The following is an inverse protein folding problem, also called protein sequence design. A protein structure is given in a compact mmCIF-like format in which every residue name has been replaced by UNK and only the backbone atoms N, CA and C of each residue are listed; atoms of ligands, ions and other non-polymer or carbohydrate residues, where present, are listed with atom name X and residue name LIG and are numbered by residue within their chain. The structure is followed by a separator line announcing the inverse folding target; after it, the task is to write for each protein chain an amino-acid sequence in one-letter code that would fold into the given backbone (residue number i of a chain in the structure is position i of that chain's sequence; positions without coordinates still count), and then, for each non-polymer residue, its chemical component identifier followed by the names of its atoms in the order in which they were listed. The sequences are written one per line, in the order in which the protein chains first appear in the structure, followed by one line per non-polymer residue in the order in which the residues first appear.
data_IF_974885406231
#
_entry.id   IF_974885406231
#
_cell.length_a   1.000
_cell.length_b   1.000
_cell.length_c   1.000
_cell.angle_alpha   90.00
_cell.angle_beta   90.00
_cell.angle_gamma   90.00
#
_symmetry.space_group_name_H-M   'P 1'
#
loop_
_entity.id
_entity.type
_entity.pdbx_description
1 polymer ?
#
# COMPACT_ATOMS: atom_id res chain seq x y z
N UNK A 1 -58.85 6.85 -5.25
CA UNK A 1 -58.74 6.44 -6.03
C UNK A 1 -57.20 7.11 -6.84
N UNK A 2 -57.63 8.01 -7.86
CA UNK A 2 -56.75 9.46 -8.04
C UNK A 2 -55.51 9.85 -7.38
N UNK A 3 -56.28 10.15 -5.83
CA UNK A 3 -55.54 10.44 -4.80
C UNK A 3 -54.16 9.76 -4.22
N UNK A 4 -55.08 8.40 -3.95
CA UNK A 4 -54.29 7.33 -3.53
C UNK A 4 -53.05 6.96 -4.52
N UNK A 5 -53.15 7.02 -5.18
CA UNK A 5 -51.91 7.14 -6.61
C UNK A 5 -51.18 7.77 -6.91
N UNK A 6 -51.36 9.30 -6.71
CA UNK A 6 -50.73 10.13 -6.15
C UNK A 6 -49.70 10.10 -5.11
N UNK A 7 -50.51 9.72 -3.53
CA UNK A 7 -49.42 9.17 -2.48
C UNK A 7 -48.62 8.43 -3.07
N UNK A 8 -48.83 6.91 -3.43
CA UNK A 8 -48.17 6.10 -3.96
C UNK A 8 -47.22 6.57 -4.42
N UNK A 9 -47.03 7.46 -5.80
CA UNK A 9 -46.30 7.87 -6.78
C UNK A 9 -45.00 8.98 -5.91
N UNK A 10 -45.83 9.66 -5.07
CA UNK A 10 -45.03 10.74 -4.39
C UNK A 10 -43.83 10.11 -2.92
N UNK A 11 -44.37 8.65 -2.61
CA UNK A 11 -44.25 7.94 -1.73
C UNK A 11 -42.50 7.12 -2.54
N UNK A 12 -42.81 6.33 -3.82
CA UNK A 12 -42.09 5.64 -4.69
C UNK A 12 -40.57 6.74 -4.57
N UNK A 13 -40.74 7.89 -5.41
CA UNK A 13 -39.69 9.01 -5.46
C UNK A 13 -39.44 9.35 -4.27
N UNK A 14 -39.47 9.23 -3.35
CA UNK A 14 -39.33 10.00 -2.11
C UNK A 14 -38.10 8.66 -1.41
N UNK A 15 -38.62 7.28 -1.82
CA UNK A 15 -37.82 6.27 -1.87
C UNK A 15 -36.40 5.74 -2.26
N UNK A 16 -36.67 6.04 -4.06
CA UNK A 16 -35.82 6.66 -4.45
C UNK A 16 -34.50 7.00 -4.47
N UNK A 17 -34.82 8.34 -4.31
CA UNK A 17 -34.06 9.39 -4.08
C UNK A 17 -33.26 9.14 -2.99
N UNK A 18 -34.17 8.72 -1.73
CA UNK A 18 -33.34 8.16 -0.37
C UNK A 18 -32.07 7.10 -0.79
N UNK A 19 -32.50 6.11 -1.77
CA UNK A 19 -31.34 4.70 -2.18
C UNK A 19 -30.46 5.14 -3.06
N UNK A 20 -30.77 6.51 -3.46
CA UNK A 20 -30.06 7.10 -4.69
C UNK A 20 -28.73 7.92 -3.70
N UNK A 21 -29.34 8.86 -2.84
CA UNK A 21 -28.32 9.55 -2.04
C UNK A 21 -27.40 8.57 -1.02
N UNK A 22 -28.19 7.42 -0.52
CA UNK A 22 -27.35 5.85 0.13
C UNK A 22 -26.46 5.82 -0.97
N UNK A 23 -26.61 5.48 -1.99
CA UNK A 23 -25.51 4.63 -3.14
C UNK A 23 -24.68 5.61 -3.46
N UNK A 24 -24.53 7.05 -3.68
CA UNK A 24 -23.98 7.99 -4.17
C UNK A 24 -22.78 8.25 -2.75
N UNK A 25 -23.75 8.09 -1.47
CA UNK A 25 -22.50 8.37 -0.17
C UNK A 25 -21.69 6.97 -0.31
N UNK A 26 -22.57 6.07 -0.34
CA UNK A 26 -21.89 4.54 -0.10
C UNK A 26 -20.34 4.44 -1.16
N UNK A 27 -20.43 5.01 -2.24
CA UNK A 27 -19.62 5.30 -3.91
C UNK A 27 -18.78 5.97 -3.35
N UNK A 28 -19.06 6.77 -2.64
CA UNK A 28 -18.01 8.08 -2.16
C UNK A 28 -17.11 7.43 -0.79
N UNK A 29 -17.73 6.94 0.33
CA UNK A 29 -16.96 6.50 1.00
C UNK A 29 -15.90 5.49 0.60
N UNK A 30 -16.36 4.43 -0.39
CA UNK A 30 -15.57 3.19 -0.74
C UNK A 30 -14.45 3.98 -1.48
N UNK A 31 -14.45 5.01 -2.81
CA UNK A 31 -13.47 5.45 -3.14
C UNK A 31 -12.48 6.02 -1.90
N UNK A 32 -12.59 6.77 -0.76
CA UNK A 32 -11.70 7.17 0.33
C UNK A 32 -11.22 5.85 0.77
N UNK A 33 -12.07 4.76 1.49
CA UNK A 33 -11.44 3.61 1.82
C UNK A 33 -10.13 3.04 0.60
N UNK A 34 -10.44 2.99 -0.40
CA UNK A 34 -9.31 2.26 -1.28
C UNK A 34 -8.07 3.06 -1.53
N UNK A 35 -8.28 4.49 -1.21
CA UNK A 35 -7.29 5.48 -1.42
C UNK A 35 -6.98 5.02 0.01
N UNK A 36 -7.14 4.97 1.37
CA UNK A 36 -6.50 4.62 2.36
C UNK A 36 -6.15 3.37 2.40
N UNK A 37 -6.66 2.75 2.27
CA UNK A 37 -6.05 1.15 1.60
C UNK A 37 -4.42 1.36 0.67
N UNK A 38 -4.50 1.71 -0.51
CA UNK A 38 -3.55 2.23 -0.92
C UNK A 38 -2.37 2.76 -0.28
N UNK A 39 -2.57 4.02 0.52
CA UNK A 39 -1.80 4.41 1.56
C UNK A 39 -1.25 3.69 2.50
N UNK A 40 -1.88 3.01 3.32
CA UNK A 40 -1.61 2.26 4.46
C UNK A 40 -0.39 0.92 3.57
N UNK A 41 -0.53 0.55 2.00
CA UNK A 41 0.08 -0.41 1.66
C UNK A 41 1.74 0.37 1.37
N UNK A 42 1.35 1.21 0.99
CA UNK A 42 2.80 1.89 0.50
C UNK A 42 3.69 2.29 1.97
N UNK A 43 3.14 2.68 2.85
CA UNK A 43 3.69 2.84 4.91
C UNK A 43 4.29 1.51 4.82
N UNK A 44 3.45 0.37 4.92
CA UNK A 44 3.94 -0.91 5.47
C UNK A 44 5.27 -1.21 4.57
N UNK A 45 5.23 -0.91 3.25
CA UNK A 45 6.14 -1.38 2.21
C UNK A 45 7.61 -0.39 2.54
N UNK A 46 7.22 0.73 3.02
CA UNK A 46 8.51 1.76 3.66
C UNK A 46 9.14 1.43 4.55
N UNK A 47 8.16 0.82 5.53
CA UNK A 47 8.52 0.39 7.27
C UNK A 47 9.11 -0.93 6.78
N UNK A 48 8.83 -1.87 5.82
CA UNK A 48 9.22 -2.98 5.70
C UNK A 48 10.68 -2.89 5.36
N UNK A 49 10.88 -1.88 4.19
CA UNK A 49 12.09 -1.29 4.17
C UNK A 49 13.11 -0.58 5.03
N UNK A 50 12.93 0.05 5.81
CA UNK A 50 13.18 0.30 7.44
C UNK A 50 13.59 -0.63 8.26
N UNK A 51 12.95 -1.46 8.55
CA UNK A 51 13.64 -2.74 9.21
C UNK A 51 14.32 -3.53 9.19
N UNK A 52 14.42 -3.70 7.43
CA UNK A 52 15.53 -4.58 6.56
C UNK A 52 16.57 -3.75 6.62
N UNK A 53 16.67 -2.58 6.68
CA UNK A 53 17.74 -1.77 6.94
C UNK A 53 18.73 -1.73 7.98
N UNK A 54 18.08 -1.44 8.96
CA UNK A 54 18.31 -1.56 10.34
C UNK A 54 18.51 -2.94 10.89
N UNK A 55 18.06 -4.06 10.50
CA UNK A 55 18.19 -5.65 10.52
C UNK A 55 19.96 -5.72 9.76
N UNK A 56 19.85 -5.17 8.65
CA UNK A 56 21.48 -5.15 8.13
C UNK A 56 22.20 -4.85 8.46
N UNK A 57 22.32 -3.28 8.79
CA UNK A 57 22.99 -2.44 10.02
C UNK A 57 23.38 -3.31 11.10
N UNK A 58 22.33 -3.94 12.16
CA UNK A 58 22.66 -4.78 13.39
C UNK A 58 23.45 -5.53 12.91
N UNK A 59 23.24 -6.81 12.35
CA UNK A 59 24.50 -7.66 11.62
C UNK A 59 25.72 -7.10 11.01
N UNK A 60 25.87 -6.18 10.76
CA UNK A 60 26.91 -5.46 10.55
C UNK A 60 27.93 -4.49 11.57
N UNK A 61 26.96 -4.54 12.90
CA UNK A 61 27.05 -3.81 14.02
C UNK A 61 27.87 -4.85 15.07
N UNK A 62 27.40 -6.25 15.17
CA UNK A 62 27.90 -6.63 16.13
C UNK A 62 29.30 -7.24 16.25
N UNK A 63 30.05 -6.70 17.39
CA UNK A 63 31.30 -6.69 17.45
C UNK A 63 32.33 -7.64 17.51
N UNK A 64 31.52 -8.81 17.52
CA UNK A 64 32.35 -10.53 17.39
C UNK A 64 32.80 -10.48 15.55
N UNK A 65 32.05 -9.37 14.64
CA UNK A 65 31.94 -10.00 13.10
C UNK A 65 32.04 -8.79 12.14
N UNK A 66 32.77 -7.97 12.73
CA UNK A 66 33.18 -6.91 12.28
C UNK A 66 34.40 -6.86 10.57
N UNK A 67 34.89 -7.64 11.42
CA UNK A 67 36.17 -8.05 9.89
C UNK A 67 35.23 -9.03 9.14
N UNK A 68 35.05 -10.40 9.72
CA UNK A 68 34.04 -10.82 8.40
C UNK A 68 32.89 -10.79 7.80
N UNK A 69 32.55 -9.52 8.53
CA UNK A 69 31.57 -8.61 7.52
C UNK A 69 31.99 -7.86 7.11
N UNK A 70 33.21 -7.11 6.95
CA UNK A 70 33.82 -6.14 6.30
C UNK A 70 33.95 -7.21 5.22
N UNK A 71 34.95 -8.61 4.76
CA UNK A 71 35.19 -9.25 4.35
C UNK A 71 33.99 -10.12 3.43
N UNK A 72 33.08 -10.15 4.06
CA UNK A 72 31.59 -10.56 2.90
C UNK A 72 31.47 -9.53 2.06
N UNK A 73 31.53 -8.05 2.71
CA UNK A 73 31.17 -6.45 1.85
C UNK A 73 31.81 -6.87 0.46
N UNK A 74 33.17 -7.09 1.28
CA UNK A 74 34.43 -6.92 -0.52
C UNK A 74 34.16 -8.06 -1.57
N UNK A 75 33.68 -9.62 -0.83
CA UNK A 75 33.37 -10.08 -1.58
C UNK A 75 32.02 -9.74 -2.70
N UNK A 76 30.81 -9.16 -1.97
CA UNK A 76 30.03 -8.69 -2.55
C UNK A 76 30.15 -7.64 -3.28
N UNK A 77 30.99 -7.06 -3.47
CA UNK A 77 31.22 -5.78 -4.03
C UNK A 77 32.26 -6.11 -5.58
N UNK A 78 33.14 -7.01 -4.87
CA UNK A 78 33.29 -7.98 -6.35
C UNK A 78 32.59 -8.70 -7.16
N UNK A 79 31.49 -9.34 -6.97
CA UNK A 79 30.64 -10.00 -7.86
C UNK A 79 29.72 -8.60 -8.24
N UNK A 80 29.22 -7.90 -7.71
CA UNK A 80 28.68 -6.84 -8.12
C UNK A 80 29.17 -6.52 -9.46
N UNK A 81 30.76 -6.32 -9.05
CA UNK A 81 31.78 -5.80 -10.17
C UNK A 81 31.82 -6.10 -11.34
N UNK A 82 32.01 -7.84 -10.88
CA UNK A 82 31.84 -8.98 -12.13
C UNK A 82 30.28 -8.80 -13.18
N UNK A 83 29.39 -8.68 -12.51
CA UNK A 83 28.22 -8.76 -13.22
C UNK A 83 28.23 -7.44 -13.61
N UNK A 84 28.56 -6.25 -13.60
CA UNK A 84 28.43 -5.04 -13.83
C UNK A 84 29.61 -4.93 -15.33
N UNK A 85 30.64 -5.82 -15.14
CA UNK A 85 31.40 -5.72 -16.46
C UNK A 85 30.78 -6.90 -17.72
N UNK A 86 30.49 -7.73 -17.20
CA UNK A 86 29.25 -8.69 -18.00
C UNK A 86 28.46 -7.77 -18.84
N UNK A 87 27.71 -7.20 -17.93
CA UNK A 87 26.18 -6.21 -19.08
C UNK A 87 26.91 -5.00 -19.57
N UNK A 88 27.97 -4.99 -19.12
CA UNK A 88 28.59 -3.63 -20.16
C UNK A 88 29.86 -4.13 -21.41
N UNK A 89 29.98 -5.32 -21.77
CA UNK A 89 30.46 -5.88 -22.96
C UNK A 89 29.20 -6.42 -23.56
#
# INVERSE_FOLDING_TARGET
MIEDLRKDIERLISLYETEKHRGDELAAKLVVKEAEVVKYKQQITELTKQIDRYKLAGAFTSDGDKAAAKERIDKLIKEIDKCIRLIAN
#
